data_IF_400748049369
#
_entry.id   IF_400748049369
#
_cell.length_a   1.000
_cell.length_b   1.000
_cell.length_c   1.000
_cell.angle_alpha   90.00
_cell.angle_beta   90.00
_cell.angle_gamma   90.00
#
_symmetry.space_group_name_H-M   'P 1'
#
loop_
_entity.id
_entity.type
_entity.pdbx_description
1 polymer ?
#
# COMPACT_ATOMS: atom_id res chain seq x y z
N UNK A 1 1.41 -46.09 76.06
CA UNK A 1 1.49 -45.98 74.97
C UNK A 1 0.99 -45.01 74.33
N UNK A 2 2.29 -44.74 73.34
CA UNK A 2 1.99 -43.87 72.36
C UNK A 2 2.09 -43.96 71.22
N UNK A 3 0.98 -43.41 70.33
CA UNK A 3 0.85 -44.00 69.34
C UNK A 3 1.65 -42.72 68.12
N UNK A 4 2.41 -42.88 67.18
CA UNK A 4 2.95 -42.44 66.46
C UNK A 4 2.71 -42.06 65.21
N UNK A 5 1.72 -41.32 64.98
CA UNK A 5 0.80 -41.19 63.19
C UNK A 5 2.10 -40.46 62.38
N UNK A 6 2.37 -41.12 61.44
CA UNK A 6 3.13 -40.85 60.31
C UNK A 6 2.55 -40.25 59.29
N UNK A 7 3.10 -38.72 59.04
CA UNK A 7 2.44 -37.55 58.20
C UNK A 7 3.07 -38.23 56.69
N UNK A 8 2.71 -38.43 55.45
CA UNK A 8 3.25 -38.91 54.14
C UNK A 8 2.87 -37.60 53.82
N UNK A 9 3.74 -36.81 53.35
CA UNK A 9 4.07 -35.66 52.39
C UNK A 9 4.34 -36.18 51.05
N UNK A 10 2.88 -36.39 50.03
CA UNK A 10 3.15 -36.65 49.00
C UNK A 10 3.61 -35.48 47.57
N UNK A 11 4.93 -35.31 47.64
CA UNK A 11 5.10 -34.73 46.50
C UNK A 11 4.69 -34.77 45.24
N UNK A 12 3.59 -33.94 44.98
CA UNK A 12 3.64 -33.66 43.43
C UNK A 12 4.48 -32.57 42.50
N UNK A 13 5.11 -33.65 42.26
CA UNK A 13 6.16 -33.42 41.03
C UNK A 13 4.72 -33.08 39.82
N UNK A 14 5.09 -31.53 39.24
CA UNK A 14 4.05 -30.71 38.42
C UNK A 14 5.64 -30.96 36.90
N UNK A 15 5.69 -31.65 36.56
CA UNK A 15 6.13 -32.18 35.68
C UNK A 15 5.34 -31.12 34.13
N UNK A 16 6.40 -29.70 34.49
CA UNK A 16 6.69 -28.64 33.44
C UNK A 16 6.51 -29.50 32.05
N UNK A 17 5.63 -29.20 30.83
CA UNK A 17 5.69 -29.52 30.02
C UNK A 17 6.85 -28.99 28.91
N UNK A 18 7.72 -29.73 28.27
CA UNK A 18 8.46 -28.82 27.51
C UNK A 18 8.24 -28.16 26.64
N UNK A 19 8.30 -26.40 26.68
CA UNK A 19 7.48 -25.31 25.81
C UNK A 19 8.48 -25.67 24.54
N UNK A 20 7.66 -26.42 23.37
CA UNK A 20 8.26 -26.32 22.08
C UNK A 20 9.29 -25.34 22.24
N UNK A 21 10.59 -25.31 21.53
CA UNK A 21 11.29 -24.39 21.25
C UNK A 21 11.03 -23.97 20.46
N UNK A 22 10.71 -22.97 19.94
CA UNK A 22 10.11 -22.09 18.76
C UNK A 22 11.10 -22.58 17.88
N UNK A 23 10.52 -23.41 16.52
CA UNK A 23 11.95 -23.49 15.69
C UNK A 23 12.00 -22.63 14.74
N UNK A 24 12.59 -21.09 14.91
CA UNK A 24 13.03 -20.62 13.68
C UNK A 24 13.43 -21.27 12.12
N UNK A 25 13.06 -20.67 11.34
CA UNK A 25 13.46 -21.07 10.15
C UNK A 25 14.35 -20.28 9.41
N UNK A 26 15.07 -20.72 8.42
CA UNK A 26 16.00 -19.68 7.33
C UNK A 26 15.80 -20.00 6.09
N UNK A 27 15.88 -19.23 5.51
CA UNK A 27 15.89 -19.39 3.96
C UNK A 27 17.23 -17.90 3.63
N UNK A 28 17.86 -18.36 2.47
CA UNK A 28 19.12 -17.63 1.92
C UNK A 28 18.51 -17.38 0.72
N UNK A 29 18.58 -15.97 0.11
CA UNK A 29 18.57 -15.97 -1.23
C UNK A 29 20.03 -15.19 -1.84
N UNK A 30 19.97 -14.17 -2.61
CA UNK A 30 21.15 -14.00 -2.98
C UNK A 30 21.24 -12.66 -2.34
N UNK A 31 20.47 -11.99 -2.15
CA UNK A 31 20.32 -10.25 -1.66
C UNK A 31 20.38 -10.42 -0.07
N UNK A 32 19.10 -11.58 0.49
CA UNK A 32 18.64 -11.89 1.78
C UNK A 32 19.02 -13.09 2.51
N UNK A 33 19.21 -12.92 3.61
CA UNK A 33 18.98 -13.90 4.68
C UNK A 33 17.16 -13.90 6.16
N UNK A 34 16.43 -14.32 5.33
CA UNK A 34 15.56 -14.37 6.19
C UNK A 34 14.89 -15.35 7.31
N UNK A 35 14.81 -15.04 8.54
CA UNK A 35 14.61 -15.76 9.63
C UNK A 35 13.32 -15.73 10.41
N UNK A 36 12.37 -16.61 9.58
CA UNK A 36 10.97 -16.70 10.26
C UNK A 36 10.54 -17.78 11.33
N UNK A 37 9.92 -16.85 12.45
CA UNK A 37 9.01 -17.52 13.47
C UNK A 37 7.77 -18.21 13.11
N UNK A 38 7.27 -17.99 11.80
CA UNK A 38 5.95 -18.61 11.60
C UNK A 38 6.08 -19.56 10.84
N UNK A 39 7.41 -20.02 9.68
CA UNK A 39 7.30 -21.27 8.99
C UNK A 39 8.20 -21.22 7.97
N UNK A 40 8.70 -22.47 7.56
CA UNK A 40 9.67 -22.39 6.15
C UNK A 40 9.03 -21.86 5.19
N UNK A 41 7.58 -22.19 4.59
CA UNK A 41 7.10 -21.65 3.57
C UNK A 41 7.15 -20.23 3.63
N UNK A 42 6.16 -19.60 4.39
CA UNK A 42 6.24 -18.12 4.77
C UNK A 42 7.67 -17.47 4.74
N UNK A 43 8.77 -17.99 4.81
CA UNK A 43 10.25 -17.58 4.86
C UNK A 43 10.62 -17.64 3.35
N UNK A 44 9.96 -18.48 2.64
CA UNK A 44 10.35 -18.58 1.49
C UNK A 44 9.67 -17.64 0.59
N UNK A 45 8.51 -17.55 0.55
CA UNK A 45 7.58 -16.64 -0.07
C UNK A 45 7.81 -14.78 0.30
N UNK A 46 8.34 -14.87 1.46
CA UNK A 46 9.18 -13.28 2.08
C UNK A 46 10.02 -12.97 1.17
N UNK A 47 11.00 -14.11 1.40
CA UNK A 47 12.44 -13.80 0.29
C UNK A 47 12.48 -14.08 -0.84
N UNK A 48 11.29 -14.65 -1.56
CA UNK A 48 11.39 -14.44 -3.06
C UNK A 48 10.54 -13.10 -3.25
N UNK A 49 9.80 -12.60 -2.87
CA UNK A 49 9.04 -11.29 -2.58
C UNK A 49 10.19 -10.06 -2.28
N UNK A 50 11.16 -10.09 -1.66
CA UNK A 50 11.97 -9.14 -0.96
C UNK A 50 13.11 -9.26 -2.60
N UNK A 51 13.36 -9.94 -2.89
CA UNK A 51 14.15 -10.45 -4.10
C UNK A 51 13.29 -10.20 -5.53
N UNK A 52 12.33 -9.92 -5.79
CA UNK A 52 11.40 -9.29 -6.48
C UNK A 52 11.33 -7.68 -6.14
N UNK A 53 11.20 -7.40 -5.58
CA UNK A 53 10.90 -5.47 -4.25
C UNK A 53 12.59 -5.25 -5.01
N UNK A 54 13.63 -5.93 -4.53
CA UNK A 54 14.96 -4.98 -4.68
C UNK A 54 15.43 -5.02 -5.93
N UNK A 55 14.56 -5.44 -6.82
CA UNK A 55 14.74 -5.43 -8.46
C UNK A 55 13.91 -4.12 -8.57
N UNK A 56 13.09 -4.10 -8.13
CA UNK A 56 11.95 -3.18 -8.54
C UNK A 56 12.98 -1.46 -8.29
N UNK A 57 13.24 -1.65 -6.80
CA UNK A 57 14.12 -0.65 -6.38
C UNK A 57 15.15 -0.14 -6.90
N UNK A 58 15.62 -1.30 -7.78
CA UNK A 58 17.20 -1.43 -8.21
C UNK A 58 17.07 -0.02 -10.22
N UNK A 59 16.07 -0.41 -10.44
CA UNK A 59 15.50 0.42 -11.50
C UNK A 59 16.06 1.79 -11.51
N UNK A 60 15.71 2.51 -10.04
CA UNK A 60 15.77 3.92 -9.87
C UNK A 60 17.17 4.19 -9.24
N UNK A 61 17.64 3.08 -8.83
CA UNK A 61 18.80 3.85 -7.88
C UNK A 61 20.21 3.31 -8.80
N UNK A 62 20.40 2.01 -9.66
CA UNK A 62 21.63 1.55 -9.80
C UNK A 62 22.73 1.03 -9.38
N UNK A 63 22.11 0.76 -8.01
CA UNK A 63 23.21 0.32 -7.44
C UNK A 63 24.07 -0.81 -7.00
N UNK A 64 25.26 -1.37 -7.42
CA UNK A 64 26.36 -2.71 -7.51
C UNK A 64 25.50 -3.46 -7.05
N UNK A 65 24.40 -4.24 -6.93
CA UNK A 65 24.19 -5.29 -5.94
C UNK A 65 25.53 -6.37 -5.61
N UNK A 66 26.02 -6.70 -6.61
CA UNK A 66 27.55 -7.63 -6.58
C UNK A 66 28.28 -7.35 -5.65
N UNK A 67 28.27 -6.04 -4.80
CA UNK A 67 28.60 -5.48 -4.46
C UNK A 67 28.64 -5.81 -2.53
N UNK A 68 27.39 -6.32 -2.20
CA UNK A 68 26.90 -6.63 -0.98
C UNK A 68 27.58 -7.81 -0.75
N UNK A 69 28.43 -7.76 0.33
CA UNK A 69 29.33 -8.30 1.28
C UNK A 69 28.50 -9.49 1.43
N UNK A 70 27.72 -9.17 2.38
CA UNK A 70 26.33 -10.40 3.17
C UNK A 70 25.34 -9.73 2.37
N UNK A 71 24.16 -11.21 2.19
CA UNK A 71 22.49 -10.91 2.47
C UNK A 71 22.22 -10.23 3.80
N UNK A 72 21.31 -9.16 3.19
CA UNK A 72 20.24 -8.35 4.65
C UNK A 72 19.43 -8.99 5.27
N UNK A 73 19.69 -8.70 6.15
CA UNK A 73 18.74 -9.49 7.26
C UNK A 73 17.06 -9.22 7.29
N UNK A 74 16.17 -9.85 7.33
CA UNK A 74 15.07 -9.56 7.56
C UNK A 74 14.62 -10.71 8.65
N UNK A 75 13.88 -10.56 10.26
CA UNK A 75 13.68 -11.53 10.66
C UNK A 75 11.94 -10.96 10.92
N UNK A 76 11.11 -12.05 11.46
CA UNK A 76 9.93 -12.28 11.45
C UNK A 76 9.50 -12.87 12.59
N UNK A 77 8.47 -12.37 13.55
CA UNK A 77 8.31 -12.89 14.60
C UNK A 77 6.70 -13.07 14.22
N UNK A 78 6.73 -14.52 15.00
CA UNK A 78 4.98 -15.29 14.95
C UNK A 78 4.01 -13.90 15.30
N UNK A 79 3.99 -13.19 16.23
CA UNK A 79 3.35 -12.21 16.29
C UNK A 79 3.59 -11.21 16.70
N UNK A 80 2.94 -9.66 17.20
CA UNK A 80 3.07 -8.27 17.83
C UNK A 80 4.36 -8.37 19.06
N UNK A 81 3.86 -9.50 19.93
CA UNK A 81 4.16 -9.74 21.51
C UNK A 81 5.24 -9.91 21.73
N UNK A 82 6.00 -10.70 20.67
CA UNK A 82 7.34 -11.46 20.64
C UNK A 82 8.46 -10.54 19.66
N UNK A 83 7.69 -9.90 18.36
CA UNK A 83 8.17 -8.43 17.91
C UNK A 83 8.47 -7.60 18.95
N UNK A 84 7.87 -6.89 20.28
CA UNK A 84 7.89 -5.93 21.32
C UNK A 84 9.02 -6.55 21.69
N UNK A 85 8.92 -7.87 22.46
CA UNK A 85 10.04 -8.16 23.40
C UNK A 85 11.26 -7.87 22.75
N UNK A 86 11.33 -8.53 21.68
CA UNK A 86 12.89 -8.37 20.47
C UNK A 86 13.54 -7.04 21.05
N UNK A 87 12.10 -5.89 20.19
CA UNK A 87 12.72 -4.60 20.26
C UNK A 87 13.21 -4.19 21.88
N UNK A 88 12.41 -4.39 22.96
CA UNK A 88 12.30 -3.33 23.95
C UNK A 88 14.01 -4.48 24.53
N UNK A 89 14.15 -5.91 24.37
CA UNK A 89 15.65 -6.37 24.57
C UNK A 89 16.77 -5.53 23.66
N UNK A 90 16.41 -5.19 22.49
CA UNK A 90 17.51 -4.91 21.47
C UNK A 90 17.47 -3.23 21.57
N UNK A 91 16.58 -2.62 21.88
CA UNK A 91 16.69 -1.26 21.48
C UNK A 91 15.81 -0.08 22.92
N UNK A 92 15.38 -1.16 23.56
CA UNK A 92 15.03 -0.23 24.61
C UNK A 92 13.38 0.21 24.82
N UNK A 93 12.84 -0.06 23.54
CA UNK A 93 11.66 0.52 23.16
C UNK A 93 10.72 -0.17 22.26
N UNK A 94 9.16 -0.21 22.04
CA UNK A 94 8.22 -0.83 21.72
C UNK A 94 8.11 0.04 20.44
N UNK A 95 7.72 -0.72 19.25
CA UNK A 95 7.27 0.21 17.98
C UNK A 95 6.13 -0.60 17.06
N UNK A 96 4.97 0.61 16.63
CA UNK A 96 3.86 -0.38 16.02
C UNK A 96 3.66 -0.95 14.66
N UNK A 97 5.24 0.14 13.81
CA UNK A 97 5.55 -1.03 12.62
C UNK A 97 6.72 -1.71 12.85
N UNK A 98 6.66 -1.98 11.52
CA UNK A 98 8.07 -2.90 11.17
C UNK A 98 9.17 -1.89 11.10
N UNK A 99 10.47 -2.30 11.41
CA UNK A 99 11.11 -1.46 11.79
C UNK A 99 12.63 -1.97 11.14
N UNK A 100 13.64 -1.40 10.52
CA UNK A 100 15.00 -1.58 9.45
C UNK A 100 16.10 -0.92 10.90
N UNK A 101 16.93 -1.88 11.60
CA UNK A 101 17.38 -1.40 13.01
C UNK A 101 18.78 -1.34 12.09
N UNK A 102 18.93 0.01 11.81
CA UNK A 102 20.40 0.01 11.31
C UNK A 102 21.81 0.68 12.51
N UNK A 103 22.69 -0.29 11.93
CA UNK A 103 23.93 -0.51 13.08
C UNK A 103 25.05 0.04 11.82
N UNK A 104 25.81 0.62 12.46
CA UNK A 104 27.57 1.10 12.16
C UNK A 104 28.03 -0.33 11.32
N UNK A 105 27.87 -1.82 11.96
CA UNK A 105 28.52 -2.95 11.61
C UNK A 105 26.94 -3.44 10.87
N UNK A 106 27.17 -4.04 9.44
CA UNK A 106 25.70 -4.09 8.74
C UNK A 106 25.80 -5.60 9.16
N UNK A 107 26.22 -6.27 9.89
CA UNK A 107 26.23 -7.29 10.22
C UNK A 107 25.38 -7.78 11.19
N UNK A 108 24.84 -6.66 12.23
CA UNK A 108 24.04 -6.20 12.99
C UNK A 108 22.57 -6.07 12.51
N UNK A 109 23.02 -5.16 11.40
CA UNK A 109 21.44 -4.54 10.87
C UNK A 109 20.45 -5.53 10.22
N UNK A 110 19.21 -5.21 10.78
CA UNK A 110 18.16 -6.02 10.36
C UNK A 110 16.71 -5.61 10.31
N UNK A 111 16.28 -6.02 9.52
CA UNK A 111 15.05 -5.56 9.39
C UNK A 111 13.66 -6.52 10.54
N UNK A 112 13.03 -5.90 11.26
CA UNK A 112 12.39 -6.25 12.27
C UNK A 112 10.80 -6.85 11.48
N UNK A 113 10.25 -7.53 11.51
CA UNK A 113 8.50 -7.63 11.12
C UNK A 113 7.97 -8.84 11.89
N UNK A 114 6.54 -8.66 11.74
CA UNK A 114 6.07 -9.88 12.56
C UNK A 114 4.56 -9.89 11.97
N UNK A 115 4.28 -11.52 11.88
CA UNK A 115 3.11 -11.93 11.03
C UNK A 115 1.59 -11.06 11.56
N UNK A 116 1.10 -10.56 10.49
CA UNK A 116 -0.45 -9.78 10.86
C UNK A 116 -1.32 -9.95 8.90
N UNK A 117 -2.01 -9.28 9.00
CA UNK A 117 -3.17 -9.62 7.99
C UNK A 117 -2.21 -9.05 6.78
N UNK A 118 -2.40 -10.11 4.73
CA UNK A 118 -1.54 -9.76 4.37
C UNK A 118 -1.17 -8.54 3.48
N UNK A 119 -2.48 -8.01 3.57
CA UNK A 119 -2.54 -6.61 3.11
C UNK A 119 -1.13 -5.44 4.01
N UNK A 120 -1.58 -5.41 4.69
CA UNK A 120 -0.93 -4.78 5.89
C UNK A 120 0.67 -5.09 5.88
N UNK A 121 0.74 -6.59 6.08
CA UNK A 121 2.05 -7.00 6.29
C UNK A 121 3.16 -6.73 4.93
N UNK A 122 1.90 -6.75 3.53
CA UNK A 122 2.77 -6.44 2.40
C UNK A 122 3.59 -4.85 1.95
N UNK A 123 2.62 -3.80 3.30
CA UNK A 123 3.10 -2.50 2.60
C UNK A 123 4.11 -2.47 3.61
N UNK A 124 3.75 -2.75 4.83
CA UNK A 124 4.96 -2.63 5.92
C UNK A 124 6.06 -3.23 5.75
N UNK A 125 5.71 -4.45 5.03
CA UNK A 125 7.54 -4.99 4.49
C UNK A 125 7.90 -4.08 3.10
N UNK A 126 7.56 -3.86 2.06
CA UNK A 126 8.03 -3.02 0.71
C UNK A 126 8.35 -1.49 1.48
N UNK A 127 7.39 -1.08 2.67
CA UNK A 127 8.37 0.59 3.07
C UNK A 127 9.75 0.43 3.81
N UNK A 128 9.44 -0.87 4.83
CA UNK A 128 10.95 -1.18 5.40
C UNK A 128 11.79 -1.75 4.75
N UNK A 129 11.70 -2.69 4.00
CA UNK A 129 12.34 -3.19 2.92
C UNK A 129 13.42 -1.82 1.81
N UNK A 130 12.70 -1.02 1.22
CA UNK A 130 13.13 -0.06 0.77
C UNK A 130 13.98 0.82 1.32
N UNK A 131 14.03 1.20 2.76
CA UNK A 131 14.62 1.70 3.76
C UNK A 131 15.86 0.97 4.01
N UNK A 132 15.59 -0.58 4.39
CA UNK A 132 16.24 -1.68 3.88
C UNK A 132 17.67 -1.37 3.04
N UNK A 133 17.28 -1.14 1.79
CA UNK A 133 17.72 -1.40 0.62
C UNK A 133 18.67 -0.31 0.61
N UNK A 134 17.71 0.51 0.40
CA UNK A 134 18.45 2.09 0.40
C UNK A 134 19.90 2.26 1.71
N UNK A 135 19.76 2.12 2.77
CA UNK A 135 20.81 2.24 3.90
C UNK A 135 21.18 1.17 3.63
N UNK A 136 21.78 0.44 2.77
CA UNK A 136 22.91 -0.78 3.05
C UNK A 136 23.86 -0.19 2.01
N UNK A 137 23.15 0.52 1.21
CA UNK A 137 24.17 1.48 0.07
C UNK A 137 24.59 2.63 0.37
N UNK A 138 23.60 3.78 1.32
CA UNK A 138 23.82 4.87 1.98
C UNK A 138 23.06 4.84 2.90
N UNK A 139 24.68 4.87 4.04
CA UNK A 139 23.81 5.03 5.51
C UNK A 139 22.99 6.19 5.69
N UNK A 140 23.39 7.09 5.34
CA UNK A 140 22.34 8.04 5.73
C UNK A 140 21.83 9.01 4.93
N UNK A 141 21.46 8.79 3.84
CA UNK A 141 20.40 9.30 2.75
C UNK A 141 19.32 10.45 3.64
N UNK A 142 19.30 11.63 2.55
CA UNK A 142 18.24 12.33 2.65
C UNK A 142 16.41 12.24 2.99
N UNK A 143 15.98 12.69 4.23
CA UNK A 143 15.01 11.80 4.94
C UNK A 143 13.83 11.98 3.85
N UNK A 144 13.63 13.11 3.13
CA UNK A 144 12.60 13.70 1.89
C UNK A 144 12.87 12.15 0.46
N UNK A 145 13.99 12.14 0.45
CA UNK A 145 14.54 11.05 -0.35
C UNK A 145 13.79 9.63 0.30
N UNK A 146 14.70 9.08 1.11
CA UNK A 146 14.38 7.79 2.00
C UNK A 146 12.73 7.74 2.32
N UNK A 147 11.92 8.66 2.99
CA UNK A 147 10.87 8.49 3.19
C UNK A 147 9.84 8.07 2.02
N UNK A 148 10.11 9.72 1.03
CA UNK A 148 8.93 9.81 -0.14
C UNK A 148 8.99 8.10 -0.80
N UNK A 149 10.64 7.94 -1.35
CA UNK A 149 10.25 6.45 -2.08
C UNK A 149 9.90 5.74 -1.26
N UNK A 150 10.07 5.37 0.12
CA UNK A 150 9.16 4.22 1.07
C UNK A 150 7.94 4.43 0.75
N UNK A 151 7.09 5.47 0.83
CA UNK A 151 5.56 5.39 0.30
C UNK A 151 5.48 5.18 -1.20
N UNK A 152 6.27 5.80 -1.57
CA UNK A 152 6.04 5.84 -3.29
C UNK A 152 5.92 4.35 -3.72
N UNK A 153 7.11 3.04 -3.17
CA UNK A 153 6.97 1.97 -3.18
C UNK A 153 6.01 1.58 -2.67
N UNK A 154 5.33 1.42 -1.32
CA UNK A 154 4.78 1.23 -0.69
C UNK A 154 3.24 0.19 -1.36
N UNK A 155 2.41 0.39 -2.09
CA UNK A 155 1.74 0.06 -2.69
C UNK A 155 2.04 -1.54 -3.77
N UNK A 156 3.60 -1.55 -3.98
CA UNK A 156 3.85 -2.59 -4.51
C UNK A 156 3.52 -4.19 -4.59
N UNK A 157 2.99 -4.50 -5.59
CA UNK A 157 2.07 -6.41 -5.93
C UNK A 157 3.20 -7.31 -6.05
N UNK A 158 3.22 -8.15 -5.54
CA UNK A 158 3.90 -9.77 -6.16
C UNK A 158 3.30 -9.99 -6.46
N UNK A 159 3.86 -10.49 -7.73
CA UNK A 159 3.48 -11.22 -8.54
C UNK A 159 3.81 -12.81 -8.90
N UNK A 160 3.10 -13.48 -7.94
CA UNK A 160 3.84 -15.25 -8.02
C UNK A 160 4.24 -15.90 -9.06
N UNK A 161 3.17 -15.88 -10.11
CA UNK A 161 3.73 -16.44 -11.53
C UNK A 161 4.52 -16.09 -12.12
N UNK A 162 5.48 -14.88 -12.25
CA UNK A 162 6.12 -14.29 -13.01
C UNK A 162 7.43 -13.55 -12.08
N UNK A 163 7.33 -14.09 -10.66
CA UNK A 163 8.05 -13.97 -9.53
C UNK A 163 8.89 -12.66 -9.80
N UNK A 164 7.88 -11.43 -10.21
CA UNK A 164 8.28 -9.96 -10.22
C UNK A 164 7.53 -9.25 -9.42
N UNK A 165 7.93 -8.01 -8.79
CA UNK A 165 7.51 -6.90 -8.40
C UNK A 165 6.85 -5.72 -9.26
N UNK A 166 5.08 -5.54 -9.03
CA UNK A 166 4.98 -4.54 -10.36
C UNK A 166 4.68 -3.09 -9.40
N UNK A 167 5.39 -2.01 -9.46
CA UNK A 167 4.53 -1.04 -9.04
C UNK A 167 3.42 -0.37 -9.15
N UNK A 168 2.83 -0.12 -7.70
CA UNK A 168 1.48 0.45 -8.15
C UNK A 168 1.54 1.57 -7.48
N UNK A 169 1.19 3.02 -8.26
CA UNK A 169 1.19 4.28 -7.51
C UNK A 169 -0.03 4.45 -5.88
N UNK A 170 0.96 4.86 -5.13
CA UNK A 170 0.04 5.06 -4.07
C UNK A 170 -0.19 6.26 -4.11
N UNK A 171 -1.37 6.26 -4.07
CA UNK A 171 -2.31 7.75 -3.75
C UNK A 171 -3.13 8.04 -2.80
N UNK A 172 -2.58 7.50 -1.66
CA UNK A 172 -3.47 7.41 -0.28
C UNK A 172 -2.99 9.19 0.21
N UNK A 173 -1.97 9.46 -0.38
CA UNK A 173 -1.33 10.86 0.27
C UNK A 173 -1.99 11.83 -0.63
N UNK A 174 -2.50 11.53 -1.67
CA UNK A 174 -2.70 12.95 -2.85
C UNK A 174 -3.88 14.13 -1.92
N UNK A 175 -4.94 13.10 -1.52
CA UNK A 175 -5.88 13.72 -1.16
C UNK A 175 -5.22 14.85 0.36
N UNK A 176 -4.81 14.38 1.75
CA UNK A 176 -3.89 15.26 2.02
C UNK A 176 -3.10 15.75 1.87
N UNK A 177 -2.53 15.58 0.85
CA UNK A 177 -1.49 16.68 0.52
C UNK A 177 -1.61 18.02 -0.16
N UNK A 178 -3.09 17.64 -1.46
CA UNK A 178 -3.87 18.80 -1.92
C UNK A 178 -4.52 19.72 -0.47
N UNK A 179 -4.96 19.43 0.36
CA UNK A 179 -5.89 19.77 1.67
C UNK A 179 -4.41 20.52 2.19
N UNK A 180 -3.06 20.36 2.17
CA UNK A 180 -2.18 20.96 2.95
C UNK A 180 -1.96 21.85 1.79
N UNK A 181 -1.82 21.58 0.84
CA UNK A 181 -0.71 22.75 -0.23
C UNK A 181 -2.21 23.98 -0.71
N UNK A 182 -3.80 23.90 -0.55
CA UNK A 182 -4.62 24.80 -0.97
C UNK A 182 -5.14 25.55 0.40
N UNK A 183 -5.14 25.14 1.66
CA UNK A 183 -4.86 25.36 3.18
C UNK A 183 -5.91 25.31 3.39
N UNK A 184 -6.78 24.14 2.90
CA UNK A 184 -7.83 24.18 3.83
C UNK A 184 -7.82 22.80 4.80
N UNK A 185 -6.30 22.01 5.21
CA UNK A 185 -6.32 21.18 6.31
C UNK A 185 -5.91 22.57 7.27
N UNK A 186 -5.71 23.61 7.20
CA UNK A 186 -5.75 24.40 8.41
C UNK A 186 -4.07 25.01 8.38
N UNK A 187 -3.48 24.09 8.28
CA UNK A 187 -2.02 24.37 8.08
C UNK A 187 -0.98 25.06 6.86
N UNK A 188 0.07 25.47 7.46
CA UNK A 188 0.93 26.05 6.20
C UNK A 188 1.86 24.32 5.76
N UNK A 189 2.02 24.37 4.53
CA UNK A 189 2.73 23.65 3.72
C UNK A 189 4.67 23.79 4.23
N UNK A 190 5.47 22.87 4.60
CA UNK A 190 6.51 23.16 4.83
C UNK A 190 6.91 23.43 3.32
N UNK A 191 7.85 24.77 3.71
CA UNK A 191 9.10 25.36 2.47
C UNK A 191 10.08 23.98 1.90
N UNK A 192 10.16 24.00 0.37
CA UNK A 192 11.00 23.35 -0.19
C UNK A 192 12.44 23.14 0.81
N UNK A 193 12.82 24.35 0.85
CA UNK A 193 14.19 24.33 1.72
C UNK A 193 14.58 23.55 2.51
N UNK A 194 12.94 23.92 3.44
CA UNK A 194 13.12 22.60 4.98
C UNK A 194 12.70 21.38 4.97
N UNK A 195 11.81 20.78 3.69
CA UNK A 195 11.86 19.83 3.27
C UNK A 195 13.10 18.91 3.11
N UNK A 196 14.12 19.43 1.87
CA UNK A 196 15.15 18.94 1.60
C UNK A 196 16.38 19.17 2.61
N UNK A 197 16.65 19.75 3.87
CA UNK A 197 16.95 19.77 4.52
C UNK A 197 17.12 19.61 6.18
N UNK A 198 15.56 19.01 6.00
CA UNK A 198 15.55 18.32 7.38
C UNK A 198 15.65 17.54 7.82
N UNK A 199 16.14 17.29 9.32
CA UNK A 199 16.81 16.45 10.64
C UNK A 199 15.46 15.25 10.91
N UNK A 200 15.65 14.35 11.37
CA UNK A 200 15.28 13.55 11.93
C UNK A 200 14.04 14.11 13.16
N UNK A 201 14.70 14.71 14.12
CA UNK A 201 14.18 15.51 14.86
C UNK A 201 12.61 16.18 14.39
N UNK A 202 12.73 16.64 13.45
CA UNK A 202 12.13 17.82 12.98
C UNK A 202 11.14 17.17 11.89
N UNK A 203 11.73 16.23 11.50
CA UNK A 203 10.16 15.14 11.07
C UNK A 203 9.86 14.82 11.85
N UNK A 204 9.87 13.79 12.93
CA UNK A 204 9.36 13.57 13.58
C UNK A 204 8.33 14.06 14.30
N UNK A 205 8.64 15.48 14.59
CA UNK A 205 7.63 16.63 15.35
C UNK A 205 6.46 16.98 14.03
N UNK A 206 6.93 16.76 12.68
CA UNK A 206 5.75 17.15 11.46
C UNK A 206 5.40 16.04 10.65
N UNK A 207 5.25 14.66 11.45
CA UNK A 207 4.91 13.78 10.37
C UNK A 207 3.93 13.98 9.23
N UNK A 208 2.64 14.47 10.12
CA UNK A 208 1.74 14.45 8.65
C UNK A 208 1.32 15.68 7.66
N UNK A 209 2.68 16.60 7.72
CA UNK A 209 3.08 17.34 6.96
C UNK A 209 3.91 16.60 6.21
N UNK A 210 5.09 16.59 6.51
CA UNK A 210 6.58 15.32 5.97
C UNK A 210 5.92 14.69 5.11
N UNK A 211 5.31 13.41 5.41
CA UNK A 211 5.22 12.73 4.59
C UNK A 211 4.57 12.55 3.45
N UNK A 212 3.50 13.28 3.65
CA UNK A 212 2.49 13.55 2.16
C UNK A 212 3.50 14.71 0.93
N UNK A 213 4.50 15.16 1.97
CA UNK A 213 5.28 16.75 1.03
C UNK A 213 6.37 15.45 0.30
N UNK A 214 6.94 14.86 0.94
CA UNK A 214 8.10 13.43 0.93
C UNK A 214 7.46 12.65 -0.24
N UNK A 215 6.40 12.12 0.09
CA UNK A 215 6.03 11.20 -1.53
C UNK A 215 6.05 12.06 -2.88
N UNK A 216 4.98 13.66 -2.69
CA UNK A 216 4.60 14.37 -3.70
C UNK A 216 5.97 14.63 -4.37
N UNK A 217 6.84 14.91 -3.57
CA UNK A 217 8.11 15.43 -4.08
C UNK A 217 8.69 14.11 -5.41
N UNK A 218 8.89 13.11 -4.85
CA UNK A 218 9.66 11.75 -4.76
C UNK A 218 8.42 11.63 -6.18
N UNK A 219 6.85 11.88 -5.94
CA UNK A 219 6.42 11.30 -7.32
C UNK A 219 6.27 12.21 -8.29
N UNK A 220 6.40 13.38 -7.87
CA UNK A 220 6.69 14.63 -9.25
C UNK A 220 7.90 14.56 -9.68
N UNK A 221 9.10 14.44 -9.23
CA UNK A 221 10.42 14.26 -9.70
C UNK A 221 10.26 12.93 -10.40
N UNK A 222 9.90 11.87 -10.11
CA UNK A 222 9.32 10.59 -11.16
C UNK A 222 9.58 10.79 -12.21
N UNK A 223 7.88 11.33 -12.23
CA UNK A 223 6.49 11.50 -13.04
C UNK A 223 6.12 12.34 -13.85
N UNK A 224 7.39 13.61 -13.99
CA UNK A 224 7.64 14.98 -14.18
C UNK A 224 7.46 14.94 -15.98
N UNK A 225 6.32 15.36 -16.95
CA UNK A 225 7.03 14.93 -18.28
C UNK A 225 8.12 16.49 -18.38
N UNK A 226 8.77 17.20 -18.02
CA UNK A 226 9.82 18.34 -17.60
C UNK A 226 10.96 17.43 -17.62
N UNK A 227 12.31 17.28 -18.26
CA UNK A 227 13.36 16.73 -18.23
C UNK A 227 14.30 17.33 -17.25
N UNK A 228 14.26 18.97 -17.37
CA UNK A 228 14.57 19.50 -16.03
C UNK A 228 14.78 18.84 -14.77
N UNK A 229 12.96 19.01 -14.47
CA UNK A 229 12.69 18.31 -13.07
C UNK A 229 12.95 16.95 -13.06
N UNK A 230 12.68 16.07 -14.13
CA UNK A 230 12.94 15.05 -14.06
C UNK A 230 14.80 14.55 -13.33
N UNK A 231 15.54 15.34 -14.27
CA UNK A 231 16.78 15.48 -13.66
C UNK A 231 17.03 15.95 -12.36
N UNK A 232 16.30 16.21 -11.82
CA UNK A 232 17.01 16.46 -10.27
C UNK A 232 16.82 15.55 -9.40
N UNK A 233 16.12 14.48 -10.11
CA UNK A 233 16.28 13.42 -8.80
C UNK A 233 17.45 12.37 -9.23
N UNK A 234 17.74 12.27 -10.26
CA UNK A 234 18.86 11.72 -10.72
C UNK A 234 20.28 12.35 -10.64
N UNK A 235 20.21 13.54 -10.65
CA UNK A 235 21.16 14.37 -10.21
C UNK A 235 21.07 14.27 -8.33
N UNK A 236 19.95 14.31 -7.98
CA UNK A 236 20.11 13.73 -6.06
C UNK A 236 20.60 12.38 -6.02
N UNK A 237 20.59 11.42 -7.05
CA UNK A 237 20.48 9.64 -6.39
C UNK A 237 22.42 10.10 -6.93
N UNK A 238 22.78 10.93 -7.42
CA UNK A 238 23.80 10.46 -8.02
C UNK A 238 25.10 11.22 -7.46
N UNK A 239 24.72 12.52 -6.62
CA UNK A 239 24.98 13.40 -5.59
C UNK A 239 25.50 12.78 -4.24
N UNK A 240 24.35 11.23 -3.88
CA UNK A 240 24.88 10.71 -2.57
C UNK A 240 26.17 10.15 -1.84
N UNK A 241 26.71 9.95 -0.93
CA UNK A 241 27.64 9.36 -0.87
C UNK A 241 27.66 7.90 0.21
N UNK A 242 27.59 6.93 0.23
CA UNK A 242 27.70 5.40 1.11
C UNK A 242 28.44 5.93 2.52
N UNK A 243 29.36 6.85 3.16
CA UNK A 243 29.76 6.90 4.00
C UNK A 243 29.48 8.03 5.03
N UNK A 244 28.88 9.41 4.39
CA UNK A 244 28.60 10.56 4.44
C UNK A 244 27.50 10.06 5.47
N UNK A 245 27.61 11.52 6.49
CA UNK A 245 26.22 11.76 7.46
C UNK A 245 25.37 12.50 6.60
N UNK A 246 24.13 11.94 7.40
CA UNK A 246 23.11 12.86 6.70
C UNK A 246 23.30 14.40 6.72
N UNK A 247 23.80 14.85 7.17
CA UNK A 247 24.10 16.57 7.13
C UNK A 247 24.51 16.95 5.40
N UNK A 248 26.33 16.09 5.34
CA UNK A 248 26.64 15.90 4.19
C UNK A 248 25.98 15.14 2.78
N UNK A 249 25.46 14.43 2.86
CA UNK A 249 24.55 14.01 2.07
C UNK A 249 23.70 14.91 1.47
N UNK A 250 22.84 15.54 2.58
CA UNK A 250 21.86 16.91 2.70
C UNK A 250 22.24 17.83 1.88
N UNK A 251 22.97 18.67 2.14
CA UNK A 251 23.61 19.61 1.31
C UNK A 251 24.82 19.06 0.10
N UNK A 252 25.20 17.68 -0.10
CA UNK A 252 25.66 17.47 -1.61
C UNK A 252 24.12 17.35 -2.54
N UNK A 253 23.17 16.75 -2.02
CA UNK A 253 22.06 17.04 -3.06
C UNK A 253 21.62 18.23 -3.10
N UNK A 254 21.67 18.99 -1.93
CA UNK A 254 20.72 20.24 -2.10
C UNK A 254 21.54 21.57 -3.11
N UNK A 255 23.01 21.46 -3.36
CA UNK A 255 24.02 22.62 -3.97
C UNK A 255 23.96 21.38 -5.67
N UNK A 256 23.86 20.05 -5.55
CA UNK A 256 24.14 19.42 -7.10
C UNK A 256 22.74 19.37 -7.29
N UNK A 257 21.93 18.66 -7.18
CA UNK A 257 20.50 18.98 -7.71
C UNK A 257 19.73 20.32 -7.91
N UNK A 258 19.28 20.88 -6.72
CA UNK A 258 18.62 22.03 -6.36
C UNK A 258 19.48 23.10 -6.67
N UNK A 259 20.35 23.18 -6.52
CA UNK A 259 21.45 24.40 -6.38
C UNK A 259 21.14 25.36 -7.79
N UNK A 260 20.76 25.03 -9.02
CA UNK A 260 20.87 25.39 -10.62
C UNK A 260 19.32 26.14 -11.13
N UNK A 261 18.44 25.42 -10.10
CA UNK A 261 16.84 25.32 -10.41
C UNK A 261 16.19 26.69 -9.99
N UNK A 262 15.61 27.47 -10.54
CA UNK A 262 14.48 28.62 -10.22
C UNK A 262 13.43 27.77 -8.94
N UNK A 263 13.82 28.39 -7.83
CA UNK A 263 12.69 27.24 -6.86
C UNK A 263 11.29 27.91 -7.26
N UNK A 264 11.08 28.66 -7.30
CA UNK A 264 9.93 29.25 -7.27
C UNK A 264 8.80 28.51 -8.96
N UNK A 265 9.40 28.40 -9.49
CA UNK A 265 9.25 27.55 -10.41
C UNK A 265 8.83 26.32 -10.56
N UNK A 266 9.88 25.73 -9.61
CA UNK A 266 9.71 24.55 -9.35
C UNK A 266 8.37 23.90 -8.43
N UNK A 267 8.00 24.89 -7.11
CA UNK A 267 6.90 24.84 -6.64
C UNK A 267 6.08 24.96 -7.21
N UNK A 268 5.91 25.88 -7.80
CA UNK A 268 4.47 26.23 -9.00
C UNK A 268 4.13 25.03 -9.64
N UNK A 269 5.36 24.19 -10.64
CA UNK A 269 5.42 23.55 -11.00
C UNK A 269 4.87 22.02 -10.77
N UNK A 270 5.10 21.90 -8.84
CA UNK A 270 4.82 20.86 -7.89
C UNK A 270 3.58 20.92 -7.83
N UNK A 271 2.98 22.21 -7.64
CA UNK A 271 1.34 22.43 -6.99
C UNK A 271 0.75 21.98 -8.59
N UNK A 272 0.96 22.60 -9.55
CA UNK A 272 0.01 22.54 -10.77
C UNK A 272 0.10 20.81 -11.32
N UNK A 273 1.21 19.83 -10.45
CA UNK A 273 1.57 18.38 -10.51
C UNK A 273 0.32 17.74 -9.98
N UNK A 274 0.20 18.27 -9.08
CA UNK A 274 -0.42 17.68 -7.63
C UNK A 274 -1.97 17.98 -7.70
N UNK A 275 -2.20 18.84 -8.66
CA UNK A 275 -3.84 19.96 -8.86
C UNK A 275 -4.53 18.73 -10.13
N UNK A 276 -3.23 18.61 -11.11
CA UNK A 276 -3.67 17.88 -11.65
C UNK A 276 -4.07 15.93 -11.40
N UNK A 277 -3.61 15.73 -10.85
CA UNK A 277 -4.04 14.31 -10.00
C UNK A 277 -5.18 13.90 -9.57
N UNK A 278 -6.01 13.01 -9.73
CA UNK A 278 -6.83 12.48 -9.02
C UNK A 278 -7.01 11.26 -8.21
N UNK A 279 -7.51 11.39 -7.19
CA UNK A 279 -7.44 10.12 -6.23
C UNK A 279 -8.26 9.04 -6.39
N UNK A 280 -8.61 7.75 -6.55
CA UNK A 280 -9.51 6.76 -6.78
C UNK A 280 -10.85 7.06 -5.76
N UNK A 281 -10.67 7.77 -4.52
CA UNK A 281 -12.24 8.49 -4.01
C UNK A 281 -12.95 9.59 -5.05
N UNK A 282 -11.47 10.47 -5.33
CA UNK A 282 -12.23 12.04 -6.17
C UNK A 282 -12.59 11.04 -7.45
N UNK A 283 -12.12 10.06 -8.50
CA UNK A 283 -12.23 9.66 -9.60
C UNK A 283 -13.75 8.99 -9.30
N UNK A 284 -14.24 8.27 -7.73
CA UNK A 284 -15.24 7.12 -8.00
C UNK A 284 -16.61 8.18 -8.17
N UNK A 285 -16.47 9.29 -7.26
CA UNK A 285 -16.77 10.53 -6.42
C UNK A 285 -17.81 11.20 -7.77
N UNK A 286 -16.61 11.82 -8.31
CA UNK A 286 -17.10 12.80 -9.46
C UNK A 286 -18.04 12.12 -10.69
N UNK A 287 -17.28 10.75 -10.63
CA UNK A 287 -17.84 9.71 -11.80
C UNK A 287 -19.57 9.35 -11.30
N UNK A 288 -20.02 9.08 -10.06
CA UNK A 288 -21.40 9.18 -9.75
C UNK A 288 -21.67 10.49 -9.88
N UNK A 289 -21.31 11.75 -9.53
CA UNK A 289 -22.24 13.21 -9.53
C UNK A 289 -22.44 12.97 -11.60
N UNK A 290 -21.50 12.57 -11.87
CA UNK A 290 -21.64 12.73 -13.71
C UNK A 290 -23.03 11.74 -14.12
N UNK A 291 -22.76 10.89 -13.53
CA UNK A 291 -23.66 9.81 -13.87
C UNK A 291 -25.10 9.80 -13.17
N UNK A 292 -25.29 10.87 -11.99
CA UNK A 292 -26.31 11.79 -11.75
C UNK A 292 -27.12 12.53 -12.79
N UNK A 293 -26.14 13.45 -13.30
CA UNK A 293 -26.41 14.44 -13.64
C UNK A 293 -26.53 14.08 -15.12
N UNK A 294 -26.69 12.58 -15.62
CA UNK A 294 -26.58 12.50 -16.62
C UNK A 294 -25.60 12.49 -17.90
N UNK A 295 -24.46 12.64 -17.66
CA UNK A 295 -23.22 12.49 -18.19
C UNK A 295 -22.58 11.49 -18.56
N UNK A 296 -23.18 10.87 -18.87
CA UNK A 296 -22.88 9.38 -19.09
C UNK A 296 -21.33 9.28 -19.58
N UNK A 297 -21.25 10.10 -21.28
CA UNK A 297 -19.85 10.18 -21.15
C UNK A 297 -18.62 10.89 -20.37
N UNK A 298 -18.68 12.02 -19.39
CA UNK A 298 -17.58 12.09 -18.32
C UNK A 298 -17.60 10.75 -17.11
N UNK A 299 -19.17 10.31 -17.09
CA UNK A 299 -19.05 9.57 -16.07
C UNK A 299 -18.52 8.27 -16.36
N UNK A 300 -18.37 7.89 -17.56
CA UNK A 300 -17.61 6.61 -17.77
C UNK A 300 -15.88 6.62 -17.79
N UNK A 301 -15.29 7.83 -18.58
CA UNK A 301 -13.84 8.22 -18.35
C UNK A 301 -13.52 8.18 -17.41
N UNK A 302 -14.35 8.84 -16.21
CA UNK A 302 -13.79 9.17 -14.39
C UNK A 302 -13.48 7.71 -13.61
N UNK A 303 -14.77 6.76 -14.35
CA UNK A 303 -14.95 5.12 -13.86
C UNK A 303 -14.43 4.74 -14.41
N UNK A 304 -14.21 4.33 -15.98
CA UNK A 304 -12.65 3.70 -15.99
C UNK A 304 -11.31 4.17 -15.57
N UNK A 305 -11.03 5.46 -15.63
CA UNK A 305 -9.83 5.51 -15.06
C UNK A 305 -9.57 5.63 -13.27
N UNK A 306 -10.94 5.32 -12.47
CA UNK A 306 -10.73 4.98 -11.24
C UNK A 306 -10.16 2.77 -11.27
N UNK A 307 -10.91 1.88 -12.36
CA UNK A 307 -10.88 1.20 -12.20
C UNK A 307 -9.25 0.34 -12.54
N UNK A 308 -8.56 1.56 -13.32
CA UNK A 308 -7.16 1.66 -13.95
C UNK A 308 -6.13 1.57 -12.13
N UNK A 309 -6.52 3.19 -11.34
CA UNK A 309 -6.39 2.76 -9.60
C UNK A 309 -6.20 1.63 -9.23
N UNK A 310 -7.47 1.40 -9.02
CA UNK A 310 -8.10 -0.11 -8.25
C UNK A 310 -9.12 -0.74 -8.95
N UNK A 311 -8.54 -1.68 -9.14
CA UNK A 311 -9.58 -3.01 -9.92
C UNK A 311 -10.23 -3.85 -8.87
N UNK A 312 -9.68 -3.79 -8.12
CA UNK A 312 -10.64 -5.04 -7.03
C UNK A 312 -11.43 -4.13 -6.53
N UNK A 313 -12.08 -2.84 -6.63
CA UNK A 313 -13.06 -2.66 -5.91
C UNK A 313 -14.27 -2.26 -6.90
N UNK A 314 -15.14 -2.56 -6.46
CA UNK A 314 -16.58 -2.94 -7.18
C UNK A 314 -17.43 -1.84 -7.52
N UNK A 315 -17.24 -0.38 -6.62
CA UNK A 315 -17.77 0.25 -7.30
C UNK A 315 -17.70 1.21 -8.77
N UNK A 316 -16.86 1.40 -9.30
CA UNK A 316 -16.60 1.60 -10.19
C UNK A 316 -17.29 1.02 -11.37
N UNK A 317 -17.16 -0.43 -11.37
CA UNK A 317 -17.71 -1.72 -12.11
C UNK A 317 -19.46 -1.56 -12.42
N UNK A 318 -20.02 -1.66 -10.72
CA UNK A 318 -21.55 -1.16 -11.01
C UNK A 318 -21.90 -0.07 -11.47
N UNK A 319 -21.37 1.23 -11.42
CA UNK A 319 -21.47 2.11 -12.19
C UNK A 319 -21.55 2.20 -13.53
N UNK A 320 -19.97 1.50 -14.06
CA UNK A 320 -20.33 1.37 -16.13
C UNK A 320 -20.96 0.69 -16.11
N UNK A 321 -21.68 -0.85 -15.25
CA UNK A 321 -22.78 -1.39 -15.22
C UNK A 321 -24.36 -0.26 -15.74
N UNK A 322 -24.56 0.60 -14.75
CA UNK A 322 -25.42 1.66 -15.41
C UNK A 322 -25.27 2.26 -15.95
N UNK A 323 -24.60 2.89 -16.66
CA UNK A 323 -23.73 3.78 -17.91
C UNK A 323 -24.37 2.76 -18.62
N UNK A 324 -23.84 1.49 -19.15
CA UNK A 324 -24.28 0.34 -20.03
C UNK A 324 -25.39 0.22 -20.82
N UNK A 325 -26.25 0.13 -19.19
CA UNK A 325 -27.73 -0.43 -19.41
C UNK A 325 -28.34 0.91 -19.82
N UNK A 326 -28.42 2.43 -19.70
CA UNK A 326 -29.13 3.83 -19.93
C UNK A 326 -28.83 4.01 -21.30
N UNK A 327 -27.44 3.08 -22.35
CA UNK A 327 -27.32 3.91 -23.57
C UNK A 327 -28.08 2.08 -24.54
N UNK A 328 -28.65 0.95 -23.62
CA UNK A 328 -28.96 0.28 -24.32
C UNK A 328 -28.00 -0.92 -24.21
N UNK A 329 -27.23 -0.88 -24.17
CA UNK A 329 -25.97 -2.10 -24.62
C UNK A 329 -26.06 -3.00 -23.40
N UNK A 330 -27.03 -3.36 -23.39
CA UNK A 330 -27.20 -4.71 -22.37
C UNK A 330 -26.17 -5.58 -21.92
N UNK A 331 -26.04 -6.51 -23.29
CA UNK A 331 -24.70 -7.61 -22.90
C UNK A 331 -23.69 -6.58 -21.88
N UNK A 332 -22.86 -5.46 -22.35
CA UNK A 332 -21.94 -4.68 -21.64
C UNK A 332 -22.31 -4.57 -20.51
N UNK A 333 -23.69 -4.02 -19.90
CA UNK A 333 -24.03 -3.80 -18.53
C UNK A 333 -24.03 -4.92 -17.95
N UNK A 334 -24.37 -6.36 -18.32
CA UNK A 334 -24.47 -7.48 -17.28
C UNK A 334 -22.68 -7.68 -17.29
N UNK A 335 -22.35 -7.79 -18.06
CA UNK A 335 -20.56 -8.04 -18.43
C UNK A 335 -20.09 -7.19 -16.56
N UNK A 336 -20.60 -5.79 -16.71
CA UNK A 336 -19.72 -5.04 -15.61
C UNK A 336 -19.90 -5.06 -14.40
N UNK A 337 -21.84 -5.77 -14.24
CA UNK A 337 -22.97 -6.25 -13.17
C UNK A 337 -22.10 -7.23 -12.68
N UNK A 338 -21.41 -8.22 -13.63
CA UNK A 338 -20.97 -9.43 -13.03
C UNK A 338 -19.33 -9.43 -12.54
N UNK A 339 -18.67 -8.65 -13.08
CA UNK A 339 -17.46 -8.14 -12.48
C UNK A 339 -17.28 -7.37 -11.42
N UNK A 340 -18.31 -6.26 -10.64
CA UNK A 340 -18.73 -6.00 -9.79
C UNK A 340 -19.18 -6.71 -8.42
N UNK A 341 -19.90 -8.27 -8.72
CA UNK A 341 -20.11 -9.04 -7.72
C UNK A 341 -18.76 -9.83 -7.49
N UNK A 342 -18.01 -10.00 -8.76
CA UNK A 342 -16.78 -10.63 -8.26
C UNK A 342 -15.78 -10.24 -7.41
N UNK A 343 -15.97 -8.89 -7.24
CA UNK A 343 -15.27 -7.47 -6.60
C UNK A 343 -16.01 -7.24 -5.20
N UNK A 344 -16.96 -7.94 -4.50
CA UNK A 344 -17.82 -8.00 -3.74
C UNK A 344 -19.01 -7.24 -3.61
N UNK A 345 -19.60 -6.80 -4.79
CA UNK A 345 -20.95 -5.66 -4.62
C UNK A 345 -21.82 -6.84 -4.26
N UNK A 346 -22.75 -5.67 -3.56
CA UNK A 346 -24.01 -6.57 -2.74
C UNK A 346 -24.76 -7.54 -3.68
N UNK A 347 -24.83 -8.80 -3.63
CA UNK A 347 -25.07 -9.72 -4.28
C UNK A 347 -26.49 -9.71 -4.76
N UNK A 348 -27.77 -8.80 -4.04
CA UNK A 348 -28.96 -8.70 -3.67
C UNK A 348 -29.76 -7.49 -4.89
N UNK A 349 -28.39 -6.50 -4.78
CA UNK A 349 -28.39 -5.45 -5.34
C UNK A 349 -28.05 -5.42 -6.60
N UNK A 350 -27.33 -6.37 -7.33
CA UNK A 350 -26.42 -6.56 -8.44
C UNK A 350 -27.51 -7.39 -9.38
N UNK A 351 -28.20 -8.43 -8.72
CA UNK A 351 -29.03 -9.63 -9.14
C UNK A 351 -30.66 -8.98 -9.51
N UNK A 352 -30.72 -7.54 -8.68
CA UNK A 352 -31.96 -6.77 -8.92
C UNK A 352 -31.17 -6.21 -10.30
N UNK A 353 -30.22 -5.39 -10.31
CA UNK A 353 -29.87 -4.52 -11.70
C UNK A 353 -29.56 -5.33 -12.58
N UNK A 354 -29.26 -6.39 -12.77
CA UNK A 354 -28.62 -7.72 -13.84
C UNK A 354 -30.80 -7.87 -14.57
N UNK A 355 -31.62 -8.59 -13.07
CA UNK A 355 -32.71 -8.58 -14.10
C UNK A 355 -33.50 -7.78 -14.59
N UNK A 356 -33.01 -5.84 -13.84
CA UNK A 356 -33.82 -4.98 -14.80
C UNK A 356 -32.95 -4.40 -15.98
N UNK A 357 -31.72 -5.01 -16.20
CA UNK A 357 -31.46 -5.07 -17.73
C UNK A 357 -31.57 -6.24 -18.84
N UNK A 358 -32.18 -7.51 -17.95
CA UNK A 358 -32.15 -8.47 -18.61
C UNK A 358 -33.99 -8.04 -19.63
N UNK A 359 -34.95 -7.53 -18.49
CA UNK A 359 -36.29 -7.06 -19.21
C UNK A 359 -36.03 -6.18 -19.83
N UNK A 360 -35.05 -4.93 -19.97
CA UNK A 360 -34.73 -4.12 -21.01
C UNK A 360 -34.56 -4.97 -22.32
N UNK A 361 -33.28 -5.94 -22.10
CA UNK A 361 -33.39 -6.88 -23.48
C UNK A 361 -33.99 -7.52 -23.79
N UNK A 362 -35.59 -7.54 -23.63
CA UNK A 362 -36.52 -8.54 -23.68
C UNK A 362 -36.53 -10.15 -23.51
N UNK A 363 -35.33 -10.61 -22.30
CA UNK A 363 -35.30 -11.61 -22.25
C UNK A 363 -35.69 -12.11 -20.63
N UNK A 364 -37.14 -12.35 -20.43
CA UNK A 364 -37.90 -12.35 -19.58
C UNK A 364 -37.80 -13.64 -18.69
N UNK A 365 -37.28 -14.77 -19.28
CA UNK A 365 -36.61 -15.88 -18.50
C UNK A 365 -35.22 -15.40 -17.24
N UNK A 366 -34.65 -14.90 -18.14
CA UNK A 366 -33.62 -14.44 -16.94
C UNK A 366 -33.84 -13.73 -16.01
N UNK A 367 -34.19 -12.28 -16.56
CA UNK A 367 -35.24 -11.61 -15.70
C UNK A 367 -35.73 -11.93 -14.65
N UNK A 368 -37.07 -12.75 -14.89
CA UNK A 368 -37.91 -13.19 -14.13
C UNK A 368 -36.17 -13.99 -12.46
N UNK A 369 -35.81 -15.28 -13.06
CA UNK A 369 -34.44 -15.27 -12.62
C UNK A 369 -33.65 -14.69 -11.43
N UNK A 370 -33.03 -13.78 -12.18
CA UNK A 370 -32.17 -12.39 -11.59
C UNK A 370 -33.51 -11.45 -10.40
N UNK A 371 -34.34 -11.15 -10.90
CA UNK A 371 -35.36 -10.32 -10.10
C UNK A 371 -35.90 -11.41 -8.88
N UNK A 372 -36.27 -12.71 -9.27
CA UNK A 372 -36.57 -13.84 -7.76
C UNK A 372 -35.37 -13.81 -6.91
N UNK A 373 -34.54 -13.89 -7.17
CA UNK A 373 -32.82 -14.27 -6.40
C UNK A 373 -32.58 -12.83 -5.42
N UNK A 374 -32.89 -11.96 -6.38
CA UNK A 374 -32.45 -10.41 -5.80
C UNK A 374 -33.73 -10.74 -4.29
N UNK A 375 -35.40 -10.65 -4.76
CA UNK A 375 -35.95 -10.77 -3.68
C UNK A 375 -35.60 -11.74 -2.53
N UNK A 376 -35.58 -12.73 -3.02
CA UNK A 376 -35.26 -14.18 -2.29
C UNK A 376 -34.07 -13.40 -0.86
N UNK A 377 -32.94 -12.85 -1.27
CA UNK A 377 -31.75 -12.60 -0.47
C UNK A 377 -32.13 -11.20 0.35
N UNK A 378 -33.42 -10.19 -0.19
CA UNK A 378 -33.50 -9.09 0.65
C UNK A 378 -34.81 -8.72 0.40
N UNK A 379 -35.92 -9.55 1.44
CA UNK A 379 -37.71 -9.67 0.75
C UNK A 379 -38.27 -8.14 1.19
N UNK A 380 -37.22 -7.60 2.24
CA UNK A 380 -38.14 -6.48 2.68
C UNK A 380 -37.16 -5.36 1.62
N UNK A 381 -36.21 -5.12 1.21
CA UNK A 381 -35.79 -4.29 -0.05
C UNK A 381 -36.41 -4.56 -1.02
N UNK A 382 -36.13 -5.44 -1.59
CA UNK A 382 -36.53 -5.63 -2.86
C UNK A 382 -38.11 -6.72 -3.35
N UNK A 383 -38.97 -7.53 -2.40
CA UNK A 383 -39.83 -7.64 -2.68
C UNK A 383 -40.86 -7.46 -3.20
N UNK A 384 -41.12 -6.37 -2.95
CA UNK A 384 -42.35 -5.04 -3.17
C UNK A 384 -42.31 -4.77 -5.10
N UNK A 385 -40.90 -4.67 -5.13
CA UNK A 385 -40.57 -4.27 -6.63
C UNK A 385 -40.41 -5.30 -7.48
N UNK A 386 -39.78 -6.24 -6.83
CA UNK A 386 -39.67 -7.28 -7.90
C UNK A 386 -41.08 -7.99 -8.21
N UNK A 387 -41.98 -7.94 -7.80
CA UNK A 387 -43.53 -8.71 -7.26
C UNK A 387 -43.76 -7.71 -8.75
N UNK A 388 -43.90 -6.66 -8.49
CA UNK A 388 -44.67 -5.35 -9.30
C UNK A 388 -44.20 -5.57 -10.68
N UNK A 389 -42.30 -5.96 -10.89
CA UNK A 389 -41.82 -6.03 -12.30
C UNK A 389 -42.50 -7.02 -13.09
N UNK A 390 -42.25 -8.24 -12.28
CA UNK A 390 -42.74 -9.68 -12.69
C UNK A 390 -44.83 -9.02 -13.04
N UNK A 391 -45.31 -8.86 -12.37
CA UNK A 391 -46.94 -8.06 -13.01
C UNK A 391 -46.49 -8.14 -14.16
N UNK A 392 -46.23 -6.70 -14.53
CA UNK A 392 -45.86 -5.81 -15.66
C UNK A 392 -45.37 -6.98 -16.70
N UNK A 393 -44.17 -8.03 -16.65
CA UNK A 393 -43.47 -8.81 -17.65
C UNK A 393 -44.60 -9.83 -17.88
N UNK A 394 -45.82 -9.89 -17.20
CA UNK A 394 -46.93 -11.10 -17.40
C UNK A 394 -48.40 -10.57 -18.35
N UNK A 395 -48.38 -9.07 -18.38
CA UNK A 395 -49.75 -8.64 -18.72
C UNK A 395 -48.55 -7.67 -20.17
#
# INVERSE_FOLDING_TARGET
>A
MKQITTLVVGLLLVAAAPTAAETVREVYTDHYRVLSHVGHEHAEEVAARLEALIELYNRYFRFELETLVRPMRVRIFADKTQFDRYLVDTIGEQRDDFVYLHYSDPARSELVAYDMPVSDFDYALTHQSFIQYLRTFIANPPLWLREGFAIYFEKAEYDDEFQTAIYRENLAWLDPLKEILDGSAGVTPLDLDEILVMDVETARANLELFYPQAWGMVSFLVNSARRDINRLLWDSINALRPDASLRQNTERVYQRAFGWIDKDDLVDAFVAYIDSRRSFSTLVTDGIEAYDRGDYDTAEELLVSATAIDGRNHIPFYYLGLISFERGNHPVAETYYRKAMERGATESLTYYAMGVNAYAANRRSEATEFLQRSASMEPERFGDRVEQLLQRMDG
#
